data_IF_834428916546
#
_entry.id   IF_834428916546
#
_cell.length_a   1.000
_cell.length_b   1.000
_cell.length_c   1.000
_cell.angle_alpha   90.00
_cell.angle_beta   90.00
_cell.angle_gamma   90.00
#
_symmetry.space_group_name_H-M   'P 1'
#
loop_
_entity.id
_entity.type
_entity.pdbx_description
1 polymer ?
#
# COMPACT_ATOMS: atom_id res chain seq x y z
N UNK A 1 5.95 61.37 -83.76
CA UNK A 1 4.92 61.29 -82.65
C UNK A 1 4.77 59.98 -82.34
N UNK A 2 5.47 59.84 -80.80
CA UNK A 2 5.60 58.38 -80.43
C UNK A 2 4.45 57.86 -78.96
N UNK A 3 3.76 56.95 -79.53
CA UNK A 3 2.88 57.04 -78.39
C UNK A 3 3.39 56.27 -77.14
N UNK A 4 2.91 56.73 -75.83
CA UNK A 4 3.66 55.84 -74.80
C UNK A 4 2.54 54.21 -74.68
N UNK A 5 3.55 53.07 -74.86
CA UNK A 5 2.87 52.13 -73.83
C UNK A 5 2.54 52.06 -72.41
N UNK A 6 1.27 52.01 -72.23
CA UNK A 6 0.88 51.19 -70.90
C UNK A 6 1.38 49.74 -70.46
N UNK A 7 1.92 50.02 -69.31
CA UNK A 7 2.34 48.40 -68.52
C UNK A 7 1.33 48.02 -68.07
N UNK A 8 0.75 47.17 -67.90
CA UNK A 8 -0.25 46.45 -66.78
C UNK A 8 0.53 45.50 -66.61
N UNK A 9 0.62 46.08 -64.76
CA UNK A 9 1.25 45.61 -64.27
C UNK A 9 -0.09 44.68 -63.14
N UNK A 10 -0.08 43.14 -63.40
CA UNK A 10 -1.11 42.05 -62.52
C UNK A 10 -0.33 42.07 -61.17
N UNK A 11 -0.91 42.21 -60.62
CA UNK A 11 -0.35 41.79 -58.98
C UNK A 11 -1.15 40.42 -58.38
N UNK A 12 -0.17 39.83 -58.22
CA UNK A 12 -0.38 38.10 -57.65
C UNK A 12 -0.53 38.44 -56.19
N UNK A 13 -2.27 38.52 -55.55
CA UNK A 13 -2.11 37.93 -54.17
C UNK A 13 -2.02 36.89 -53.56
N UNK A 14 -0.67 36.82 -53.26
CA UNK A 14 -0.87 35.27 -52.43
C UNK A 14 -1.19 35.70 -51.10
N UNK A 15 -2.66 34.73 -50.73
CA UNK A 15 -2.45 34.25 -49.77
C UNK A 15 -2.41 33.11 -48.99
N UNK A 16 -1.37 33.89 -47.74
CA UNK A 16 -0.75 32.77 -46.60
C UNK A 16 -1.91 31.99 -45.60
N UNK A 17 -2.38 30.98 -45.77
CA UNK A 17 -3.55 30.43 -45.15
C UNK A 17 -2.55 29.99 -43.93
N UNK A 18 -2.71 30.60 -43.01
CA UNK A 18 -1.97 29.96 -41.65
C UNK A 18 -2.78 28.93 -41.12
N UNK A 19 -2.19 27.67 -41.01
CA UNK A 19 -2.58 26.81 -40.27
C UNK A 19 -2.28 27.00 -38.92
N UNK A 20 -3.33 27.00 -37.45
CA UNK A 20 -2.88 27.17 -36.64
C UNK A 20 -2.97 25.67 -36.35
N UNK A 21 -2.14 24.86 -36.36
CA UNK A 21 -2.30 23.50 -35.34
C UNK A 21 -2.03 23.49 -34.15
N UNK A 22 -3.33 23.46 -33.44
CA UNK A 22 -4.08 23.84 -32.11
C UNK A 22 -3.65 22.15 -31.44
N UNK A 23 -2.78 21.59 -31.17
CA UNK A 23 -1.47 21.05 -30.41
C UNK A 23 -2.76 20.61 -28.98
N UNK A 24 -3.52 20.40 -29.14
CA UNK A 24 -4.69 19.93 -27.59
C UNK A 24 -3.91 19.03 -26.78
N UNK A 25 -3.15 19.41 -25.82
CA UNK A 25 -2.23 18.74 -24.85
C UNK A 25 -3.78 18.15 -23.99
N UNK A 26 -3.82 16.53 -24.57
CA UNK A 26 -4.95 15.87 -23.36
C UNK A 26 -3.58 15.54 -22.45
N UNK A 27 -3.74 16.25 -21.57
CA UNK A 27 -3.76 15.77 -20.12
C UNK A 27 -3.91 14.68 -19.82
N UNK A 28 -3.43 13.69 -19.96
CA UNK A 28 -3.39 12.40 -19.50
C UNK A 28 -3.73 12.35 -17.58
N UNK A 29 -4.98 12.37 -17.74
CA UNK A 29 -5.36 12.03 -15.84
C UNK A 29 -4.74 10.72 -15.84
N UNK A 30 -3.69 10.62 -15.12
CA UNK A 30 -3.18 9.33 -14.38
C UNK A 30 -4.12 8.65 -14.14
N UNK A 31 -3.96 7.26 -14.55
CA UNK A 31 -5.02 6.46 -14.07
C UNK A 31 -5.09 6.10 -12.77
N UNK A 32 -6.42 6.17 -12.47
CA UNK A 32 -6.30 6.10 -10.95
C UNK A 32 -6.21 4.34 -10.28
N UNK A 33 -4.62 4.11 -10.21
CA UNK A 33 -4.29 2.92 -9.34
C UNK A 33 -5.51 2.88 -8.61
N UNK A 34 -5.72 1.94 -8.47
CA UNK A 34 -7.11 1.10 -7.36
C UNK A 34 -6.47 1.16 -6.58
N UNK A 35 -6.59 1.42 -5.32
CA UNK A 35 -6.00 0.49 -3.74
C UNK A 35 -6.00 -0.71 -3.63
N UNK A 36 -4.83 -1.19 -3.44
CA UNK A 36 -4.61 -2.67 -3.29
C UNK A 36 -5.51 -3.01 -2.12
N UNK A 37 -5.93 -4.39 -2.66
CA UNK A 37 -7.22 -5.22 -1.92
C UNK A 37 -7.03 -5.48 -0.31
N UNK A 38 -5.42 -5.48 0.09
CA UNK A 38 -5.14 -5.44 1.66
C UNK A 38 -5.83 -4.00 2.32
N UNK A 39 -6.13 -2.70 1.64
CA UNK A 39 -6.50 -1.46 2.62
C UNK A 39 -7.84 -1.78 3.08
N UNK A 40 -8.17 -1.21 4.23
CA UNK A 40 -9.26 -1.40 5.13
C UNK A 40 -9.20 -1.86 6.32
N UNK A 41 -10.29 -2.33 7.30
CA UNK A 41 -10.18 -3.14 8.36
C UNK A 41 -11.16 -4.33 8.15
N UNK A 42 -9.99 -5.03 9.32
CA UNK A 42 -10.04 -6.67 9.06
C UNK A 42 -10.36 -7.21 10.46
N UNK A 43 -11.65 -8.22 10.98
CA UNK A 43 -11.63 -8.54 12.27
C UNK A 43 -11.66 -10.15 11.85
N UNK A 44 -10.50 -10.61 12.87
CA UNK A 44 -10.27 -12.27 13.47
C UNK A 44 -11.42 -12.75 13.28
N UNK A 45 -11.58 -13.98 12.31
CA UNK A 45 -12.75 -14.64 12.70
C UNK A 45 -11.81 -16.23 13.29
N UNK A 46 -12.38 -16.49 14.38
CA UNK A 46 -11.60 -17.66 14.97
C UNK A 46 -12.10 -19.25 14.58
N UNK A 47 -13.39 -19.08 14.32
CA UNK A 47 -13.80 -20.14 13.38
C UNK A 47 -13.68 -20.69 11.89
N UNK A 48 -13.03 -19.71 11.33
CA UNK A 48 -12.34 -19.96 10.13
C UNK A 48 -11.04 -20.26 10.03
N UNK A 49 -9.96 -19.93 11.33
CA UNK A 49 -8.80 -20.10 11.12
C UNK A 49 -8.45 -21.16 12.10
N UNK A 50 -7.14 -21.97 12.15
CA UNK A 50 -6.95 -23.00 12.76
C UNK A 50 -5.69 -22.67 14.24
N UNK A 51 -5.87 -21.86 14.20
CA UNK A 51 -5.59 -21.21 15.42
C UNK A 51 -6.64 -21.14 16.77
N UNK A 52 -5.98 -21.45 17.95
CA UNK A 52 -7.14 -21.80 19.01
C UNK A 52 -5.88 -21.16 20.72
N UNK A 53 -7.33 -19.90 21.08
CA UNK A 53 -6.16 -19.13 22.34
C UNK A 53 -7.24 -19.53 23.40
N UNK A 54 -6.59 -19.90 24.91
CA UNK A 54 -7.67 -20.34 25.75
C UNK A 54 -8.64 -19.35 26.91
N UNK A 55 -8.45 -17.98 25.76
CA UNK A 55 -9.43 -16.85 26.06
C UNK A 55 -10.22 -16.21 24.60
N UNK A 56 -11.30 -15.27 25.22
CA UNK A 56 -11.68 -15.06 23.71
C UNK A 56 -10.84 -13.74 22.99
N UNK A 57 -9.96 -14.38 21.93
CA UNK A 57 -9.10 -13.60 21.25
C UNK A 57 -10.19 -12.82 20.37
N UNK A 58 -9.87 -11.52 21.00
CA UNK A 58 -9.89 -10.35 19.90
C UNK A 58 -8.49 -9.59 18.94
N UNK A 59 -8.88 -9.65 17.61
CA UNK A 59 -7.75 -9.00 17.05
C UNK A 59 -8.40 -7.99 15.75
N UNK A 60 -8.18 -6.88 15.63
CA UNK A 60 -8.57 -6.20 14.35
C UNK A 60 -7.44 -5.99 13.63
N UNK A 61 -7.00 -5.56 12.41
CA UNK A 61 -6.08 -5.22 11.69
C UNK A 61 -6.44 -4.25 10.79
N UNK A 62 -6.05 -3.04 10.85
CA UNK A 62 -6.30 -1.96 9.97
C UNK A 62 -5.21 -1.61 9.04
N UNK A 63 -5.47 -1.53 7.66
CA UNK A 63 -4.02 -1.11 6.73
C UNK A 63 -5.03 0.20 5.91
N UNK A 64 -4.00 1.07 5.90
CA UNK A 64 -4.03 2.75 4.64
C UNK A 64 -3.02 2.70 4.09
N UNK A 65 -3.11 3.19 2.84
CA UNK A 65 -2.43 3.66 1.74
C UNK A 65 -2.10 5.33 1.88
N UNK A 66 -0.77 5.59 2.45
CA UNK A 66 -0.80 7.13 1.82
C UNK A 66 -0.33 7.34 0.97
N UNK A 67 -0.22 8.34 0.32
CA UNK A 67 -0.14 9.11 -0.83
C UNK A 67 1.16 9.21 -1.60
N UNK A 68 2.19 8.82 -1.06
CA UNK A 68 3.51 8.54 -0.77
C UNK A 68 3.77 7.31 -1.31
N UNK A 69 3.18 6.32 -1.12
CA UNK A 69 2.77 4.54 -1.33
C UNK A 69 3.34 3.94 -0.23
N UNK A 70 3.82 4.44 1.40
CA UNK A 70 3.71 3.79 2.44
C UNK A 70 2.25 3.28 2.92
N UNK A 71 2.31 1.56 3.03
CA UNK A 71 1.36 1.28 3.59
C UNK A 71 1.27 1.14 5.26
N UNK A 72 0.38 1.89 5.92
CA UNK A 72 0.62 1.93 7.30
C UNK A 72 -0.29 0.58 7.56
N UNK A 73 0.06 -0.25 8.66
CA UNK A 73 -0.46 -1.61 9.13
C UNK A 73 -0.81 -0.97 10.84
N UNK A 74 -2.18 -1.24 11.07
CA UNK A 74 -2.39 -0.89 12.68
C UNK A 74 -3.26 -2.27 13.31
N UNK A 75 -2.26 -3.32 14.08
CA UNK A 75 -2.51 -4.16 14.95
C UNK A 75 -3.12 -4.19 16.26
N UNK A 76 -4.30 -4.15 16.50
CA UNK A 76 -5.15 -4.29 17.92
C UNK A 76 -5.32 -5.83 18.63
N UNK A 77 -4.67 -5.84 19.69
CA UNK A 77 -5.26 -7.55 20.02
C UNK A 77 -5.62 -7.33 21.76
N UNK A 78 -5.96 -8.56 22.03
CA UNK A 78 -6.19 -8.70 23.62
C UNK A 78 -5.31 -9.97 23.80
N UNK A 79 -4.98 -9.79 25.12
CA UNK A 79 -4.62 -10.91 26.31
C UNK A 79 -5.47 -11.51 27.11
N UNK A 80 -5.12 -12.45 27.76
CA UNK A 80 -6.03 -13.23 28.59
C UNK A 80 -6.45 -12.52 29.64
N UNK A 81 -6.36 -11.46 30.03
CA UNK A 81 -6.73 -10.83 30.99
C UNK A 81 -7.66 -9.40 30.66
N UNK A 82 -7.97 -9.73 29.09
CA UNK A 82 -8.55 -8.74 28.32
C UNK A 82 -8.01 -7.33 28.14
N UNK A 83 -6.69 -7.13 28.43
CA UNK A 83 -5.60 -5.91 28.14
C UNK A 83 -5.69 -5.38 26.60
N UNK A 84 -5.51 -4.45 26.21
CA UNK A 84 -5.31 -4.22 24.89
C UNK A 84 -3.90 -4.16 24.69
N UNK A 85 -3.59 -4.64 23.67
CA UNK A 85 -2.03 -4.50 22.74
C UNK A 85 -2.05 -4.26 21.67
N UNK A 86 -1.26 -3.51 20.84
CA UNK A 86 -0.89 -2.92 19.73
C UNK A 86 0.27 -3.04 19.06
N UNK A 87 0.32 -3.35 18.18
CA UNK A 87 1.34 -3.30 16.85
C UNK A 87 1.51 -2.56 15.83
N UNK A 88 2.13 -1.80 15.53
CA UNK A 88 2.35 -0.65 14.26
C UNK A 88 2.95 -0.76 13.44
N UNK A 89 2.88 -0.87 12.14
CA UNK A 89 4.37 -0.16 11.03
C UNK A 89 4.04 0.54 10.12
N UNK A 90 5.06 1.26 9.58
CA UNK A 90 5.05 1.97 7.83
C UNK A 90 6.02 1.51 7.70
N UNK A 91 5.59 0.98 6.23
CA UNK A 91 6.21 0.19 4.75
C UNK A 91 6.30 0.66 3.57
N UNK A 92 6.66 0.42 2.97
CA UNK A 92 6.76 -0.01 1.31
C UNK A 92 6.60 -1.82 1.14
N UNK A 93 6.03 -2.20 0.05
CA UNK A 93 5.92 -3.54 -0.05
C UNK A 93 7.28 -3.40 -1.42
N UNK A 94 8.60 -3.40 -1.00
CA UNK A 94 9.95 -3.40 -1.69
C UNK A 94 10.74 -3.68 -1.29
N UNK A 95 10.11 -5.00 -0.02
CA UNK A 95 11.12 -6.04 0.40
C UNK A 95 12.17 -5.31 1.34
N UNK A 96 12.34 -3.92 2.04
CA UNK A 96 13.00 -3.43 2.81
C UNK A 96 12.67 -3.32 3.89
N UNK A 97 13.44 -3.64 5.22
CA UNK A 97 13.09 -3.33 7.04
C UNK A 97 12.88 -2.23 6.99
N UNK A 98 11.63 -1.79 7.95
CA UNK A 98 11.23 -0.64 8.32
C UNK A 98 10.51 -0.90 9.37
N UNK A 99 10.81 -0.12 10.21
CA UNK A 99 10.68 0.01 12.20
C UNK A 99 9.39 -0.41 12.11
N UNK A 100 9.21 -1.11 12.94
CA UNK A 100 7.94 -1.69 14.05
C UNK A 100 7.91 -1.31 15.08
N UNK A 101 6.76 -0.83 15.50
CA UNK A 101 6.33 -0.44 17.31
C UNK A 101 5.28 -1.71 17.84
N UNK A 102 5.61 -1.77 19.13
CA UNK A 102 4.05 -1.96 19.83
C UNK A 102 4.47 -1.25 21.19
N UNK A 103 2.79 -1.47 21.86
CA UNK A 103 2.83 -1.06 22.96
C UNK A 103 3.87 -1.25 24.18
N UNK A 104 4.30 -3.11 24.21
CA UNK A 104 5.78 -3.50 25.15
C UNK A 104 7.18 -2.63 24.62
N UNK A 105 7.32 -2.43 23.37
CA UNK A 105 8.49 -1.57 22.44
C UNK A 105 8.46 -0.28 23.03
N UNK A 106 7.45 0.46 23.19
CA UNK A 106 7.14 2.04 23.49
C UNK A 106 7.68 1.77 24.96
N UNK A 107 7.30 0.86 25.82
CA UNK A 107 7.20 0.82 27.45
C UNK A 107 8.52 0.95 27.02
N UNK A 108 9.32 0.12 26.79
CA UNK A 108 10.71 -0.28 26.58
C UNK A 108 11.88 0.84 26.52
N UNK A 109 11.51 1.31 25.41
CA UNK A 109 12.16 2.92 24.91
C UNK A 109 12.01 3.60 25.82
N UNK A 110 11.04 3.97 26.30
CA UNK A 110 10.32 5.12 27.68
C UNK A 110 11.37 4.87 29.12
N UNK A 111 11.35 3.35 29.19
CA UNK A 111 11.63 2.77 30.46
C UNK A 111 13.50 2.74 30.25
N UNK A 112 13.96 2.37 29.29
CA UNK A 112 16.06 2.23 29.07
C UNK A 112 16.35 3.39 28.21
N UNK A 113 15.54 4.36 27.15
CA UNK A 113 15.97 5.07 26.16
C UNK A 113 16.59 4.43 25.22
N UNK A 114 15.89 3.09 24.77
CA UNK A 114 16.89 2.10 23.79
C UNK A 114 15.52 2.24 22.97
N UNK A 115 15.95 2.38 21.54
CA UNK A 115 15.65 2.26 20.46
C UNK A 115 14.71 1.11 20.10
N UNK A 116 13.65 0.91 19.36
CA UNK A 116 13.36 -0.61 18.85
C UNK A 116 14.31 -1.14 17.80
N UNK A 117 14.62 -2.62 18.21
CA UNK A 117 15.41 -3.11 16.90
C UNK A 117 14.57 -4.21 16.42
N UNK A 118 13.11 -4.12 16.11
CA UNK A 118 12.46 -4.95 15.82
C UNK A 118 11.90 -3.94 14.32
N UNK A 119 11.76 -4.97 12.99
CA UNK A 119 11.60 -4.49 12.04
C UNK A 119 10.27 -5.33 11.33
N UNK A 120 9.80 -4.74 10.39
CA UNK A 120 8.78 -5.54 9.14
C UNK A 120 9.13 -5.13 7.85
N UNK A 121 9.23 -5.88 6.82
CA UNK A 121 9.23 -6.33 5.72
C UNK A 121 8.19 -6.81 4.73
N UNK A 122 7.86 -6.63 3.71
CA UNK A 122 6.92 -7.04 2.96
C UNK A 122 7.24 -6.78 1.25
N UNK A 123 7.00 -7.81 0.76
CA UNK A 123 7.13 -7.82 -1.20
C UNK A 123 5.51 -8.34 -1.39
N UNK A 124 5.31 -7.79 -2.27
CA UNK A 124 4.13 -8.21 -3.19
C UNK A 124 4.82 -9.20 -4.39
N UNK A 125 4.12 -10.01 -4.09
CA UNK A 125 3.89 -11.41 -4.94
C UNK A 125 2.75 -11.46 -6.20
N UNK A 126 1.54 -10.93 -6.05
CA UNK A 126 0.56 -10.57 -6.74
C UNK A 126 -0.57 -9.69 -6.63
N UNK A 127 -1.36 -9.54 -7.25
CA UNK A 127 -2.60 -8.95 -6.49
C UNK A 127 -3.12 -9.09 -5.82
N UNK A 128 -3.32 -10.49 -4.99
CA UNK A 128 -3.55 -11.01 -3.68
C UNK A 128 -3.26 -11.49 -2.67
N UNK A 129 -2.04 -11.35 -3.11
CA UNK A 129 -0.61 -11.73 -2.46
C UNK A 129 0.85 -11.49 -1.70
N UNK A 130 0.93 -11.09 -0.83
CA UNK A 130 2.42 -10.31 -0.21
C UNK A 130 2.72 -10.89 0.81
N UNK A 131 4.06 -11.48 0.43
CA UNK A 131 4.93 -12.22 1.41
C UNK A 131 5.69 -11.00 2.52
N UNK A 132 5.52 -11.33 4.27
CA UNK A 132 6.18 -10.39 4.73
C UNK A 132 7.18 -10.82 5.75
N UNK A 133 7.79 -10.20 6.71
CA UNK A 133 8.73 -10.65 7.37
C UNK A 133 8.99 -9.63 8.85
N UNK A 134 8.74 -10.36 9.62
CA UNK A 134 9.64 -9.47 11.24
C UNK A 134 10.80 -9.91 11.47
N UNK A 135 11.76 -8.89 11.70
CA UNK A 135 13.05 -9.35 12.27
C UNK A 135 13.21 -8.59 13.83
N UNK A 136 14.14 -9.09 14.35
CA UNK A 136 14.48 -8.83 15.78
C UNK A 136 15.92 -8.60 15.62
N UNK A 137 16.77 -7.39 15.97
CA UNK A 137 18.04 -7.65 15.74
C UNK A 137 18.85 -7.73 14.41
N UNK A 138 18.15 -7.52 13.26
CA UNK A 138 18.48 -8.41 12.12
C UNK A 138 18.06 -9.69 11.51
N UNK A 139 17.57 -10.49 12.89
CA UNK A 139 17.29 -11.98 12.48
C UNK A 139 15.80 -12.16 12.68
N UNK A 140 15.36 -13.01 11.55
CA UNK A 140 13.95 -13.52 11.45
C UNK A 140 13.65 -13.91 12.37
N UNK A 141 12.27 -13.58 13.12
CA UNK A 141 11.90 -14.12 13.86
C UNK A 141 10.56 -14.47 13.81
N UNK A 142 9.73 -14.41 12.70
CA UNK A 142 8.23 -14.95 11.79
C UNK A 142 8.19 -14.62 10.39
N UNK A 143 7.88 -15.40 9.97
CA UNK A 143 7.67 -14.51 8.41
C UNK A 143 6.58 -15.32 7.56
N UNK A 144 5.65 -15.05 6.60
CA UNK A 144 4.62 -15.65 6.36
C UNK A 144 4.03 -15.02 4.96
N UNK A 145 2.72 -15.39 4.62
CA UNK A 145 2.03 -14.73 3.63
C UNK A 145 0.79 -14.13 4.06
N UNK A 146 0.53 -12.59 3.41
CA UNK A 146 -0.76 -12.59 3.47
C UNK A 146 -1.62 -12.38 2.09
N UNK A 147 -3.06 -12.60 2.05
CA UNK A 147 -3.52 -13.24 1.00
C UNK A 147 -5.11 -12.99 0.68
N UNK A 148 -5.01 -11.98 0.18
CA UNK A 148 -7.06 -11.23 0.21
C UNK A 148 -7.94 -12.48 -0.95
N UNK A 149 -9.06 -12.35 -0.73
CA UNK A 149 -9.69 -13.19 -1.12
C UNK A 149 -9.85 -12.51 -2.45
N UNK A 150 -10.34 -13.23 -3.84
CA UNK A 150 -10.52 -12.10 -5.09
C UNK A 150 -11.74 -11.23 -4.88
N UNK A 151 -12.89 -11.67 -3.87
CA UNK A 151 -14.35 -10.47 -3.68
C UNK A 151 -13.50 -9.68 -2.66
N UNK A 152 -12.33 -9.61 -2.33
CA UNK A 152 -11.85 -8.40 -1.14
C UNK A 152 -12.45 -9.14 0.58
N UNK A 153 -13.19 -9.85 0.39
CA UNK A 153 -13.71 -10.17 1.50
C UNK A 153 -13.04 -10.56 2.86
N UNK A 154 -12.31 -11.56 2.61
CA UNK A 154 -11.29 -12.67 3.42
C UNK A 154 -9.75 -11.96 2.84
N UNK A 155 -9.37 -12.16 4.28
CA UNK A 155 -7.40 -11.42 4.82
C UNK A 155 -7.63 -13.34 5.53
N UNK A 156 -6.23 -13.85 4.75
CA UNK A 156 -5.59 -14.69 5.21
C UNK A 156 -4.24 -14.14 5.62
N UNK A 157 -3.90 -14.78 6.71
CA UNK A 157 -2.43 -14.41 7.43
C UNK A 157 -1.73 -16.01 7.79
N UNK A 158 -0.94 -16.51 7.12
CA UNK A 158 -0.13 -17.38 7.60
C UNK A 158 1.41 -17.03 8.47
N UNK A 159 1.65 -18.07 8.88
CA UNK A 159 2.97 -18.30 9.41
C UNK A 159 3.44 -18.99 9.59
N UNK A 160 4.86 -18.89 8.35
CA UNK A 160 5.14 -20.79 7.60
C UNK A 160 6.01 -21.28 8.75
N UNK A 161 6.83 -21.23 9.73
CA UNK A 161 6.97 -22.28 10.54
C UNK A 161 6.04 -22.96 11.59
N UNK A 162 5.04 -22.41 11.62
CA UNK A 162 4.11 -22.94 12.87
C UNK A 162 3.08 -23.52 12.12
N UNK A 163 2.77 -23.05 10.97
CA UNK A 163 1.69 -23.78 9.98
C UNK A 163 0.60 -22.88 10.75
N UNK A 164 0.71 -22.07 11.89
CA UNK A 164 -0.69 -21.25 11.91
C UNK A 164 -1.59 -20.39 10.91
N UNK A 165 -2.77 -20.32 10.61
CA UNK A 165 -3.03 -19.72 10.06
C UNK A 165 -4.27 -19.12 9.97
N UNK A 166 -4.48 -17.56 10.60
CA UNK A 166 -5.33 -16.38 11.03
C UNK A 166 -6.30 -16.07 9.47
N UNK A 167 -7.58 -16.27 10.14
CA UNK A 167 -8.37 -15.23 9.05
C UNK A 167 -9.30 -14.49 9.62
N UNK A 168 -9.61 -13.58 8.88
CA UNK A 168 -9.92 -12.50 8.96
C UNK A 168 -11.30 -12.00 7.77
N UNK A 169 -12.45 -11.53 8.65
CA UNK A 169 -13.83 -10.94 7.92
C UNK A 169 -13.35 -9.20 7.72
N UNK A 170 -13.32 -8.89 6.38
CA UNK A 170 -13.58 -7.85 5.93
C UNK A 170 -14.89 -7.12 6.44
N UNK A 171 -14.66 -5.74 7.10
CA UNK A 171 -15.44 -4.76 8.54
C UNK A 171 -15.99 -3.52 7.33
#
# INVERSE_FOLDING_TARGET
MKSPRVLTVYGVAASAVLHVIVCALQAQTPASKSLPLIVGSWKLNLEKSNVRFPYDRFEIRQYGLRPDGFLVGLLITNDAQGRFHYLQFTAKSDGKDYPEYSDAIVADMIAVGKQTSRTYAETVVDDYTTDWTDKVDGKVTSHGKKIVSKDGKTLTVTVEDTSRMYVYDRQ
#
